data_IF_183833278506
#
_entry.id   IF_183833278506
#
_cell.length_a   1.000
_cell.length_b   1.000
_cell.length_c   1.000
_cell.angle_alpha   90.00
_cell.angle_beta   90.00
_cell.angle_gamma   90.00
#
_symmetry.space_group_name_H-M   'P 1'
#
loop_
_entity.id
_entity.type
_entity.pdbx_description
1 polymer ?
#
# COMPACT_ATOMS: atom_id res chain seq x y z
N UNK A 1 6.47 -32.89 -6.08
CA UNK A 1 7.59 -32.97 -6.16
C UNK A 1 8.27 -31.76 -5.23
N UNK A 2 9.40 -31.73 -5.17
CA UNK A 2 10.48 -30.70 -4.87
C UNK A 2 10.65 -29.42 -5.96
N UNK A 3 10.52 -28.46 -5.63
CA UNK A 3 10.74 -27.32 -6.91
C UNK A 3 12.25 -27.55 -7.00
N UNK A 4 12.31 -27.14 -8.51
CA UNK A 4 13.47 -26.73 -8.76
C UNK A 4 14.65 -25.94 -8.36
N UNK A 5 15.99 -25.40 -8.27
CA UNK A 5 16.45 -24.50 -8.31
C UNK A 5 15.87 -23.23 -9.07
N UNK A 6 15.90 -23.47 -10.30
CA UNK A 6 15.03 -22.43 -10.97
C UNK A 6 13.88 -22.02 -10.99
N UNK A 7 12.96 -23.09 -10.41
CA UNK A 7 11.55 -22.37 -10.25
C UNK A 7 11.68 -21.80 -8.63
N UNK A 8 12.20 -22.09 -8.03
CA UNK A 8 12.43 -21.14 -6.70
C UNK A 8 13.23 -20.13 -6.66
N UNK A 9 13.57 -20.07 -7.99
CA UNK A 9 14.25 -18.29 -8.03
C UNK A 9 13.22 -17.72 -9.44
N UNK A 10 12.84 -18.33 -9.60
CA UNK A 10 11.29 -17.24 -10.58
C UNK A 10 10.28 -17.21 -9.97
N UNK A 11 10.01 -17.72 -8.96
CA UNK A 11 9.00 -18.08 -7.67
C UNK A 11 9.27 -16.79 -6.98
N UNK A 12 10.56 -16.18 -6.34
CA UNK A 12 11.28 -15.76 -5.60
C UNK A 12 10.92 -14.27 -6.52
N UNK A 13 11.37 -14.06 -7.61
CA UNK A 13 11.70 -13.36 -8.27
C UNK A 13 10.05 -12.46 -8.56
N UNK A 14 9.41 -13.00 -8.65
CA UNK A 14 7.46 -12.85 -8.85
C UNK A 14 7.19 -11.96 -7.13
N UNK A 15 7.45 -12.54 -5.99
CA UNK A 15 7.48 -11.46 -4.92
C UNK A 15 8.03 -10.47 -4.84
N UNK A 16 9.62 -10.05 -5.43
CA UNK A 16 10.96 -8.96 -5.23
C UNK A 16 10.01 -7.79 -5.60
N UNK A 17 9.76 -7.42 -7.02
CA UNK A 17 9.48 -6.07 -7.21
C UNK A 17 7.88 -6.11 -7.48
N UNK A 18 6.86 -6.20 -7.12
CA UNK A 18 5.40 -5.78 -7.12
C UNK A 18 4.40 -7.08 -8.27
N UNK A 19 3.62 -6.20 -8.95
CA UNK A 19 2.39 -6.94 -9.26
C UNK A 19 3.19 -7.03 -11.21
N UNK A 20 3.82 -6.32 -11.55
CA UNK A 20 4.17 -6.68 -13.30
C UNK A 20 5.44 -7.53 -13.00
N UNK A 21 5.80 -7.70 -11.87
CA UNK A 21 7.42 -9.00 -11.80
C UNK A 21 6.43 -10.14 -11.93
N UNK A 22 5.46 -10.36 -10.94
CA UNK A 22 4.47 -11.11 -10.71
C UNK A 22 4.45 -11.93 -12.29
N UNK A 23 3.02 -10.52 -12.95
CA UNK A 23 2.86 -10.69 -14.06
C UNK A 23 4.18 -11.50 -15.67
N UNK A 24 4.83 -10.82 -15.35
CA UNK A 24 6.12 -11.39 -15.79
C UNK A 24 6.55 -12.45 -15.81
N UNK A 25 6.66 -12.40 -14.63
CA UNK A 25 7.13 -14.55 -14.05
C UNK A 25 6.47 -15.84 -14.51
N UNK A 26 4.54 -15.35 -14.37
CA UNK A 26 3.52 -16.40 -15.26
C UNK A 26 3.70 -16.33 -16.38
N UNK A 27 4.18 -15.24 -17.08
CA UNK A 27 3.93 -15.05 -18.46
C UNK A 27 5.51 -16.06 -18.93
N UNK A 28 6.17 -16.12 -18.35
CA UNK A 28 7.84 -16.65 -18.93
C UNK A 28 7.99 -18.74 -18.35
N UNK A 29 6.99 -18.82 -17.44
CA UNK A 29 6.88 -20.27 -16.92
C UNK A 29 5.71 -20.99 -16.62
N UNK A 30 5.09 -21.27 -17.65
CA UNK A 30 3.95 -21.93 -17.35
C UNK A 30 3.52 -22.85 -16.68
N UNK A 31 4.58 -23.72 -16.76
CA UNK A 31 4.42 -25.49 -17.11
C UNK A 31 4.62 -25.96 -15.45
N UNK A 32 4.81 -25.31 -14.34
CA UNK A 32 5.40 -24.98 -13.10
C UNK A 32 4.26 -24.98 -11.98
N UNK A 33 3.53 -25.60 -11.12
CA UNK A 33 2.46 -25.59 -10.63
C UNK A 33 3.27 -24.74 -9.56
N UNK A 34 4.29 -24.98 -9.04
CA UNK A 34 4.66 -24.04 -7.92
C UNK A 34 5.14 -22.33 -8.25
N UNK A 35 5.42 -22.26 -8.97
CA UNK A 35 5.55 -21.01 -9.65
C UNK A 35 4.70 -19.94 -10.53
N UNK A 36 3.71 -21.09 -10.97
CA UNK A 36 2.09 -20.34 -10.78
C UNK A 36 1.33 -20.34 -9.60
N UNK A 37 1.42 -20.69 -8.34
CA UNK A 37 1.25 -20.23 -7.04
C UNK A 37 1.44 -19.18 -6.41
N UNK A 38 3.31 -19.12 -6.67
CA UNK A 38 3.16 -18.18 -6.20
C UNK A 38 3.40 -17.20 -6.66
N UNK A 39 3.74 -16.75 -8.32
CA UNK A 39 2.91 -15.60 -9.11
C UNK A 39 1.78 -15.58 -8.81
N UNK A 40 0.57 -16.21 -8.33
CA UNK A 40 -1.30 -15.98 -8.42
C UNK A 40 -0.83 -14.94 -6.78
N UNK A 41 0.13 -15.97 -5.91
CA UNK A 41 -0.02 -14.80 -4.56
C UNK A 41 0.30 -13.79 -4.43
N UNK A 42 1.51 -13.66 -4.92
CA UNK A 42 2.20 -11.98 -5.24
C UNK A 42 1.75 -11.13 -5.86
N UNK A 43 0.74 -11.86 -7.07
CA UNK A 43 -0.07 -10.24 -7.94
C UNK A 43 -1.50 -9.92 -7.07
N UNK A 44 -1.66 -11.00 -6.75
CA UNK A 44 -3.01 -10.81 -5.46
C UNK A 44 -2.76 -9.61 -4.42
N UNK A 45 -1.54 -10.14 -3.86
CA UNK A 45 -0.99 -9.77 -2.45
C UNK A 45 -0.61 -8.03 -2.66
N UNK A 46 -0.15 -7.66 -3.82
CA UNK A 46 0.16 -6.93 -4.49
C UNK A 46 -0.92 -5.70 -4.78
N UNK A 47 -1.87 -6.23 -5.92
CA UNK A 47 -2.73 -5.99 -5.90
C UNK A 47 -3.63 -4.76 -5.03
N UNK A 48 -3.64 -6.33 -3.60
CA UNK A 48 -4.88 -5.70 -2.70
C UNK A 48 -3.99 -4.19 -2.21
N UNK A 49 -2.39 -4.14 -1.52
CA UNK A 49 -1.31 -3.08 -1.13
C UNK A 49 -1.87 -2.28 -2.03
N UNK A 50 -1.97 -1.86 -3.50
CA UNK A 50 -1.58 -0.92 -4.42
C UNK A 50 -3.19 -0.35 -4.11
N UNK A 51 -4.48 -1.07 -4.65
CA UNK A 51 -5.68 -0.65 -4.10
C UNK A 51 -6.01 0.12 -3.02
N UNK A 52 -5.25 -0.85 -1.77
CA UNK A 52 -5.79 -0.21 -0.50
C UNK A 52 -4.66 1.56 -0.37
N UNK A 53 -3.53 1.29 -1.23
CA UNK A 53 -2.91 2.43 -1.25
C UNK A 53 -3.55 3.78 -1.84
N UNK A 54 -4.32 3.15 -2.95
CA UNK A 54 -5.15 4.01 -3.91
C UNK A 54 -6.26 4.30 -3.34
N UNK A 55 -7.35 3.71 -2.46
CA UNK A 55 -8.18 4.37 -1.27
C UNK A 55 -7.95 5.65 -0.66
N UNK A 56 -6.86 5.29 0.01
CA UNK A 56 -6.00 5.75 0.57
C UNK A 56 -5.76 7.44 0.53
N UNK A 57 -4.84 7.18 -0.40
CA UNK A 57 -4.30 8.36 -1.41
C UNK A 57 -5.22 9.47 -2.23
N UNK A 58 -6.54 8.77 -2.85
CA UNK A 58 -7.02 9.15 -3.99
C UNK A 58 -8.62 9.05 -3.11
N UNK A 59 -8.86 8.96 -2.38
CA UNK A 59 -10.12 8.80 -2.29
C UNK A 59 -10.47 9.46 -0.42
N UNK A 60 -9.35 9.22 0.54
CA UNK A 60 -9.28 9.35 1.87
C UNK A 60 -9.03 10.85 1.88
N UNK A 61 -7.41 10.97 1.38
CA UNK A 61 -6.67 11.92 1.66
C UNK A 61 -7.39 13.36 0.73
N UNK A 62 -7.65 13.19 -0.18
CA UNK A 62 -8.18 14.35 -0.92
C UNK A 62 -9.61 15.38 -0.05
N UNK A 63 -10.61 14.11 0.59
CA UNK A 63 -11.42 14.30 1.51
C UNK A 63 -11.16 15.26 2.86
N UNK A 64 -10.14 14.37 3.35
CA UNK A 64 -9.38 15.10 4.63
C UNK A 64 -9.00 16.33 4.43
N UNK A 65 -8.00 16.51 3.46
CA UNK A 65 -7.26 17.71 3.23
C UNK A 65 -8.84 18.88 2.78
N UNK A 66 -9.90 18.34 2.04
CA UNK A 66 -10.29 19.27 1.91
C UNK A 66 -11.70 20.26 2.61
N UNK A 67 -11.58 18.85 3.74
CA UNK A 67 -12.30 19.09 5.50
C UNK A 67 -11.94 20.41 5.88
N UNK A 68 -10.14 19.65 6.05
CA UNK A 68 -8.95 20.72 6.76
C UNK A 68 -8.98 22.03 6.36
N UNK A 69 -9.08 22.34 5.11
CA UNK A 69 -8.99 23.64 4.38
C UNK A 69 -10.46 24.12 4.73
N UNK A 70 -11.28 24.02 4.62
CA UNK A 70 -12.77 24.33 5.06
C UNK A 70 -12.64 24.77 6.48
N UNK A 71 -12.23 24.06 7.23
CA UNK A 71 -11.81 23.87 8.98
C UNK A 71 -11.23 25.74 9.03
N UNK A 72 -9.75 25.41 8.52
CA UNK A 72 -8.93 26.62 8.53
C UNK A 72 -9.82 27.89 8.04
N UNK A 73 -10.58 27.70 6.81
CA UNK A 73 -11.06 29.02 6.06
C UNK A 73 -12.34 29.68 7.58
N UNK A 74 -13.02 28.74 8.08
CA UNK A 74 -13.94 28.98 9.00
C UNK A 74 -12.98 29.68 10.41
N UNK A 75 -12.12 28.64 10.50
CA UNK A 75 -11.19 29.40 11.45
C UNK A 75 -11.10 31.53 11.36
N UNK A 76 -10.64 31.18 10.06
CA UNK A 76 -10.45 32.53 9.82
C UNK A 76 -11.10 33.32 9.18
N UNK A 77 -12.45 33.07 9.06
CA UNK A 77 -13.50 34.26 8.71
C UNK A 77 -13.89 34.59 10.78
N UNK A 78 -13.80 33.32 11.21
CA UNK A 78 -14.50 33.55 12.60
C UNK A 78 -13.82 34.91 13.26
N UNK A 79 -12.05 34.84 12.84
CA UNK A 79 -11.17 35.35 13.68
C UNK A 79 -11.74 36.81 12.70
N UNK A 80 -11.45 36.99 11.83
CA UNK A 80 -12.01 38.03 10.99
C UNK A 80 -13.07 39.00 11.65
N UNK A 81 -14.46 38.20 11.79
CA UNK A 81 -15.66 38.44 12.52
C UNK A 81 -15.63 39.36 13.65
N UNK A 82 -14.72 38.59 14.65
CA UNK A 82 -14.52 38.78 16.54
C UNK A 82 -13.46 39.66 16.52
N UNK A 83 -12.65 40.37 15.41
CA UNK A 83 -11.76 41.55 15.46
C UNK A 83 -10.86 42.22 14.35
N UNK A 84 -12.35 42.98 13.64
CA UNK A 84 -12.03 43.69 12.26
C UNK A 84 -10.44 44.68 12.44
N UNK A 85 -10.39 45.25 13.75
CA UNK A 85 -9.33 46.09 13.78
C UNK A 85 -7.78 45.51 13.51
N UNK A 86 -7.38 44.15 13.67
CA UNK A 86 -6.78 43.38 13.80
C UNK A 86 -5.88 43.20 12.43
N UNK A 87 -6.60 43.40 11.17
CA UNK A 87 -5.74 43.44 10.05
C UNK A 87 -5.02 44.40 9.38
N UNK A 88 -4.17 44.70 10.90
CA UNK A 88 -3.21 45.51 10.69
C UNK A 88 -1.29 44.62 11.02
N UNK A 89 -0.90 44.26 9.75
CA UNK A 89 0.45 44.37 9.49
C UNK A 89 0.89 43.24 9.81
N UNK A 90 0.97 42.06 11.16
CA UNK A 90 1.47 41.49 12.03
C UNK A 90 0.88 40.49 12.37
N UNK A 91 -0.29 40.65 13.10
CA UNK A 91 -0.72 39.33 13.36
C UNK A 91 -1.31 38.51 12.33
N UNK A 92 -1.91 39.06 11.05
CA UNK A 92 -2.14 37.88 9.47
C UNK A 92 -1.30 37.85 9.21
N UNK A 93 -0.01 37.59 9.38
CA UNK A 93 1.29 36.85 9.19
C UNK A 93 1.46 35.94 9.90
N UNK A 94 1.22 36.12 11.24
CA UNK A 94 1.35 35.06 12.05
C UNK A 94 0.59 33.80 11.78
N UNK A 95 -0.86 34.46 11.47
CA UNK A 95 -2.01 33.60 11.29
C UNK A 95 -1.91 32.71 10.32
N UNK A 96 -1.28 33.25 9.30
CA UNK A 96 -1.14 32.73 7.77
C UNK A 96 0.25 31.70 8.11
N UNK A 97 1.08 31.89 8.42
CA UNK A 97 2.34 31.21 8.53
C UNK A 97 1.99 29.79 9.92
N UNK A 98 1.30 29.75 10.82
CA UNK A 98 0.20 29.02 11.51
C UNK A 98 -0.52 28.01 10.50
N UNK A 99 -1.30 28.71 9.76
CA UNK A 99 -2.13 27.84 8.97
C UNK A 99 -1.51 27.10 8.02
N UNK A 100 -0.59 27.91 7.53
CA UNK A 100 0.81 27.02 6.15
C UNK A 100 1.32 26.00 6.78
N UNK A 101 2.07 25.70 8.37
CA UNK A 101 2.37 24.94 9.45
C UNK A 101 1.70 23.93 9.41
N UNK A 102 0.28 24.11 10.01
CA UNK A 102 -1.03 23.55 9.79
C UNK A 102 -1.21 22.32 9.36
N UNK A 103 -1.58 23.11 7.94
CA UNK A 103 -1.43 22.46 6.34
C UNK A 103 -0.44 21.31 6.34
N UNK A 104 0.97 21.87 6.26
CA UNK A 104 1.87 20.93 6.30
C UNK A 104 2.03 19.87 6.95
N UNK A 105 2.01 20.43 7.99
CA UNK A 105 1.55 18.57 9.22
C UNK A 105 0.94 17.85 8.82
N UNK A 106 -0.56 18.14 8.96
CA UNK A 106 -1.53 17.78 8.36
C UNK A 106 -1.59 16.71 7.41
N UNK A 107 -0.89 17.37 6.28
CA UNK A 107 -0.68 16.38 4.81
C UNK A 107 0.78 15.41 5.44
N UNK A 108 1.39 15.61 5.98
CA UNK A 108 2.22 14.75 6.20
C UNK A 108 2.30 13.74 7.20
N UNK A 109 1.35 13.90 8.24
CA UNK A 109 0.95 13.08 8.79
C UNK A 109 -0.41 12.00 8.24
N UNK A 110 -0.98 12.60 7.10
CA UNK A 110 -1.87 11.96 6.15
C UNK A 110 -1.17 10.87 5.29
N UNK A 111 -0.06 11.03 4.83
CA UNK A 111 0.38 9.81 4.26
C UNK A 111 1.30 9.02 4.66
N UNK A 112 1.80 9.29 6.38
CA UNK A 112 2.21 8.19 6.92
C UNK A 112 1.19 6.37 6.52
N UNK A 113 0.26 6.68 6.60
CA UNK A 113 -1.19 5.56 6.30
C UNK A 113 -0.30 4.63 4.91
N UNK A 114 -0.13 5.53 4.04
CA UNK A 114 0.48 5.21 2.24
C UNK A 114 1.34 4.59 2.80
N UNK A 115 2.45 5.38 3.09
CA UNK A 115 4.19 4.71 3.02
C UNK A 115 3.91 3.78 4.09
N UNK A 116 2.99 3.46 4.77
CA UNK A 116 3.52 2.37 5.55
C UNK A 116 2.54 0.88 4.76
N UNK A 117 1.43 1.21 4.41
CA UNK A 117 0.82 0.20 3.34
C UNK A 117 1.94 -0.57 2.53
N UNK A 118 2.52 0.85 1.61
CA UNK A 118 3.27 0.41 0.53
C UNK A 118 4.48 -0.19 0.80
N UNK A 119 4.93 0.54 2.07
CA UNK A 119 6.36 -0.16 2.63
C UNK A 119 6.49 -1.58 3.37
N UNK A 120 5.31 -1.70 4.21
CA UNK A 120 4.90 -3.16 4.56
C UNK A 120 4.79 -3.79 3.32
N UNK A 121 4.05 -3.89 2.56
CA UNK A 121 3.72 -4.65 1.44
C UNK A 121 5.08 -4.96 1.05
N UNK A 122 6.29 -4.50 0.41
CA UNK A 122 7.51 -4.41 0.01
C UNK A 122 8.53 -4.96 0.78
N UNK A 123 8.28 -4.86 2.48
CA UNK A 123 8.82 -5.69 3.50
C UNK A 123 8.40 -7.02 3.59
N UNK A 124 6.56 -7.10 2.94
CA UNK A 124 6.14 -8.73 3.32
C UNK A 124 6.66 -9.28 1.79
N UNK A 125 6.76 -8.74 0.80
CA UNK A 125 7.16 -9.19 -0.34
C UNK A 125 8.95 -9.53 0.06
N UNK A 126 9.52 -8.81 0.08
CA UNK A 126 10.89 -9.80 0.38
C UNK A 126 11.39 -10.98 1.69
N UNK A 127 10.47 -10.59 2.35
CA UNK A 127 10.58 -11.86 3.23
C UNK A 127 10.05 -13.37 2.42
N UNK A 128 8.73 -12.73 2.10
CA UNK A 128 7.91 -14.30 0.79
C UNK A 128 9.76 -14.80 -0.18
N UNK A 129 9.72 -13.19 -0.42
CA UNK A 129 10.86 -14.26 -1.55
C UNK A 129 12.16 -14.63 -1.14
N UNK A 130 13.02 -14.56 -0.03
CA UNK A 130 13.75 -14.95 0.60
C UNK A 130 13.12 -16.64 1.46
N UNK A 131 12.06 -16.36 1.42
CA UNK A 131 11.42 -17.82 2.15
C UNK A 131 11.42 -18.74 0.65
N UNK A 132 10.80 -18.30 -0.19
CA UNK A 132 10.33 -19.01 -1.42
C UNK A 132 11.69 -19.14 -1.88
N UNK A 133 13.01 -18.24 -2.22
CA UNK A 133 14.47 -18.50 -2.54
C UNK A 133 14.98 -20.00 -1.50
N UNK A 134 14.43 -20.37 -0.28
CA UNK A 134 15.21 -20.74 0.55
C UNK A 134 14.26 -22.04 0.32
N UNK A 135 13.33 -22.24 -0.52
CA UNK A 135 12.55 -23.59 -0.79
C UNK A 135 11.14 -23.48 0.18
N UNK A 136 11.08 -22.42 1.08
CA UNK A 136 9.56 -22.67 1.40
C UNK A 136 8.26 -22.41 0.76
N UNK A 137 7.09 -22.65 0.94
CA UNK A 137 6.34 -22.47 0.30
C UNK A 137 5.39 -21.17 0.87
N UNK A 138 5.19 -20.30 0.49
CA UNK A 138 4.86 -18.92 1.29
C UNK A 138 3.13 -18.96 1.08
N UNK A 139 2.68 -19.11 1.72
CA UNK A 139 1.06 -18.70 1.65
C UNK A 139 0.75 -18.12 2.56
N UNK A 140 0.28 -16.56 2.25
CA UNK A 140 -0.49 -16.02 2.89
C UNK A 140 -2.04 -15.86 2.91
N UNK A 141 -2.30 -16.20 4.34
CA UNK A 141 -3.94 -16.90 4.66
C UNK A 141 -4.83 -15.89 4.40
N UNK A 142 -4.69 -14.18 3.95
CA UNK A 142 -5.85 -13.85 3.67
C UNK A 142 -6.35 -13.87 1.73
N UNK A 143 -5.37 -14.60 1.21
CA UNK A 143 -5.67 -14.69 -0.15
C UNK A 143 -5.49 -15.97 -0.76
N UNK A 144 -6.30 -16.87 0.69
CA UNK A 144 -7.03 -18.02 -0.47
C UNK A 144 -8.29 -18.43 0.24
N UNK A 145 -9.33 -18.54 -0.25
CA UNK A 145 -10.36 -18.52 -0.41
C UNK A 145 -10.90 -19.38 0.81
N UNK A 146 -11.61 -18.65 1.73
CA UNK A 146 -12.03 -19.35 3.15
C UNK A 146 -12.80 -20.36 2.29
N UNK A 147 -12.79 -21.72 3.33
CA UNK A 147 -13.36 -22.82 3.23
C UNK A 147 -12.53 -23.71 2.51
N UNK A 148 -11.35 -23.48 1.85
CA UNK A 148 -10.36 -23.96 1.36
C UNK A 148 -9.23 -24.93 2.46
N UNK A 149 -9.07 -25.84 2.69
CA UNK A 149 -8.00 -26.17 3.09
C UNK A 149 -6.64 -26.20 2.43
N UNK A 150 -5.33 -25.45 2.94
CA UNK A 150 -4.26 -25.91 1.90
C UNK A 150 -3.91 -27.00 1.02
N UNK A 151 -4.80 -27.83 1.54
CA UNK A 151 -4.16 -29.22 0.88
C UNK A 151 -5.53 -29.61 -0.37
N UNK A 152 -6.72 -28.97 -0.38
CA UNK A 152 -7.47 -29.34 -1.37
C UNK A 152 -7.28 -28.21 -2.32
N UNK A 153 -6.80 -27.32 -2.08
CA UNK A 153 -5.72 -26.39 -3.38
C UNK A 153 -4.95 -26.94 -4.26
N UNK A 154 -4.25 -27.74 -3.20
CA UNK A 154 -2.75 -28.44 -3.58
C UNK A 154 -3.30 -29.63 -4.65
N UNK A 155 -4.65 -30.55 -4.33
CA UNK A 155 -4.92 -31.88 -4.88
C UNK A 155 -5.81 -31.07 -6.15
N UNK A 156 -6.15 -30.07 -6.28
CA UNK A 156 -6.71 -29.90 -7.31
C UNK A 156 -5.95 -29.64 -8.81
N UNK A 157 -4.58 -29.29 -8.53
CA UNK A 157 -3.58 -28.46 -9.14
C UNK A 157 -1.91 -29.99 -9.33
N UNK A 158 -2.77 -30.92 -9.15
CA UNK A 158 -1.74 -32.00 -9.56
C UNK A 158 -2.74 -33.15 -10.08
#
# INVERSE_FOLDING_TARGET
MSPSPRERHLAALAWFRGPITALVVSKLETDSPFVAFQTRQAARFYTVAFVATLIVEVLLFPFLLLLLLVMELLLVLTWIGGSPDLISGGDLSVMLAGLLLSTFLVTAIAMIPAVLILGGAHLVGLIAAVSVWRGRNVRLPLLCPMGRTPDEVTERLF
#
